data_IF_181018435770
#
_entry.id   IF_181018435770
#
_cell.length_a   1.000
_cell.length_b   1.000
_cell.length_c   1.000
_cell.angle_alpha   90.00
_cell.angle_beta   90.00
_cell.angle_gamma   90.00
#
_symmetry.space_group_name_H-M   'P 1'
#
loop_
_entity.id
_entity.type
_entity.pdbx_description
1 polymer ?
#
# COMPACT_ATOMS: atom_id res chain seq x y z
N UNK A 1 -13.71 -5.18 -1.26
CA UNK A 1 -12.82 -3.94 -0.57
C UNK A 1 -12.20 -5.13 0.80
N UNK A 2 -12.76 -6.33 1.14
CA UNK A 2 -12.21 -7.07 1.99
C UNK A 2 -10.72 -7.53 2.71
N UNK A 3 -10.18 -7.78 1.28
CA UNK A 3 -8.87 -8.39 1.35
C UNK A 3 -7.58 -7.37 2.23
N UNK A 4 -7.75 -6.51 1.79
CA UNK A 4 -7.02 -5.46 2.37
C UNK A 4 -7.33 -4.86 3.59
N UNK A 5 -8.25 -4.35 3.92
CA UNK A 5 -8.90 -3.19 5.09
C UNK A 5 -8.45 -2.20 4.80
N UNK A 6 -7.80 -1.17 3.82
CA UNK A 6 -7.61 -0.28 3.62
C UNK A 6 -8.74 0.99 3.64
N UNK A 7 -8.57 1.92 3.86
CA UNK A 7 -9.21 3.24 3.62
C UNK A 7 -9.43 3.31 2.06
N UNK A 8 -10.10 4.13 1.82
CA UNK A 8 -10.35 4.51 -0.07
C UNK A 8 -8.97 5.28 -0.45
N UNK A 9 -8.82 5.97 0.71
CA UNK A 9 -7.45 6.76 0.05
C UNK A 9 -6.14 5.86 -0.02
N UNK A 10 -5.79 4.88 1.34
CA UNK A 10 -4.61 4.21 1.47
C UNK A 10 -4.57 2.90 0.04
N UNK A 11 -5.92 3.05 -0.40
CA UNK A 11 -6.23 2.13 -1.68
C UNK A 11 -5.99 2.91 -3.01
N UNK A 12 -6.25 3.86 -3.08
CA UNK A 12 -5.62 4.78 -4.15
C UNK A 12 -3.78 4.87 -4.28
N UNK A 13 -3.37 5.29 -3.16
CA UNK A 13 -1.69 5.10 -2.77
C UNK A 13 -1.32 3.60 -3.48
N UNK A 14 -1.82 2.55 -3.26
CA UNK A 14 -1.38 1.37 -3.54
C UNK A 14 -1.87 0.62 -4.89
N UNK A 15 -2.76 1.84 -4.91
CA UNK A 15 -3.58 1.55 -6.73
C UNK A 15 -2.03 2.10 -7.58
N UNK A 16 -1.50 3.45 -7.22
CA UNK A 16 -0.84 4.22 -7.78
C UNK A 16 0.77 3.01 -7.66
N UNK A 17 0.70 2.88 -6.88
CA UNK A 17 2.17 1.84 -6.88
C UNK A 17 2.50 1.36 -7.54
N UNK A 18 0.98 0.03 -7.85
CA UNK A 18 1.13 -0.99 -8.39
C UNK A 18 0.82 -0.32 -10.20
N UNK A 19 0.47 0.74 -10.43
CA UNK A 19 0.06 1.02 -11.69
C UNK A 19 1.75 1.38 -12.38
N UNK A 20 2.81 1.97 -11.57
CA UNK A 20 3.97 2.71 -11.48
C UNK A 20 5.11 1.75 -11.60
N UNK A 21 4.82 0.28 -11.36
CA UNK A 21 6.27 -0.66 -10.93
C UNK A 21 6.34 -0.27 -9.52
N UNK A 22 5.73 0.52 -8.06
CA UNK A 22 6.38 1.23 -7.14
C UNK A 22 6.68 -0.26 -6.49
N UNK A 23 7.62 -0.24 -6.20
CA UNK A 23 7.17 -2.03 -4.55
C UNK A 23 7.58 -1.40 -3.35
N UNK A 24 8.19 -0.80 -3.56
CA UNK A 24 8.79 0.29 -1.85
C UNK A 24 8.47 1.68 -2.12
N UNK A 25 7.53 1.41 -0.27
CA UNK A 25 7.08 3.42 -0.02
C UNK A 25 7.67 3.26 1.48
N UNK A 26 7.97 4.25 1.75
CA UNK A 26 8.07 4.80 2.93
C UNK A 26 7.28 5.79 3.97
N UNK A 27 6.79 5.23 4.51
CA UNK A 27 5.88 5.77 5.57
C UNK A 27 5.47 5.38 7.13
N UNK A 28 5.12 5.63 7.95
CA UNK A 28 4.94 5.58 9.15
C UNK A 28 3.60 4.64 9.56
N UNK A 29 2.61 4.73 8.22
CA UNK A 29 1.48 4.22 8.22
C UNK A 29 1.19 2.74 7.95
N UNK A 30 0.78 1.88 9.15
CA UNK A 30 1.20 0.29 8.99
C UNK A 30 0.26 -0.35 8.16
N UNK A 31 -0.85 0.31 8.16
CA UNK A 31 -1.79 -0.29 7.46
C UNK A 31 -1.29 -0.78 5.75
N UNK A 32 -0.39 0.04 5.14
CA UNK A 32 0.35 -0.52 4.01
C UNK A 32 1.30 -1.96 4.40
N UNK A 33 1.47 -2.24 4.79
CA UNK A 33 2.29 -3.71 5.91
C UNK A 33 0.65 -5.41 5.28
N UNK A 34 -0.29 -4.54 4.92
CA UNK A 34 -0.98 -5.05 4.68
C UNK A 34 -1.00 -5.95 3.03
N UNK A 35 -0.54 -4.99 2.17
CA UNK A 35 -0.25 -5.34 0.58
C UNK A 35 0.67 -6.27 0.65
N UNK A 36 0.67 -7.63 0.16
CA UNK A 36 1.95 -8.28 0.15
C UNK A 36 2.50 -8.29 -0.53
N UNK A 37 2.76 -7.98 -1.72
CA UNK A 37 3.61 -7.29 -2.79
C UNK A 37 4.56 -5.62 -2.47
N UNK A 38 3.90 -5.41 -1.99
CA UNK A 38 4.46 -3.63 -1.29
C UNK A 38 5.42 -3.86 -0.02
N UNK A 39 6.81 -3.28 -0.20
CA UNK A 39 7.75 -3.29 0.70
C UNK A 39 7.25 -1.67 1.60
N UNK A 40 7.44 -2.03 2.93
CA UNK A 40 7.14 -1.02 3.63
C UNK A 40 8.26 -0.68 4.47
N UNK A 41 8.72 0.44 4.66
CA UNK A 41 10.18 1.19 5.51
C UNK A 41 9.71 2.54 6.12
N UNK A 42 9.87 2.17 7.63
CA UNK A 42 9.45 3.54 8.23
C UNK A 42 10.52 4.61 7.74
#
# INVERSE_FOLDING_TARGET
>A
MERYRLLPSNAIIVLTCKHYGIETIITFDDDFKRVPWLRVVP
#
